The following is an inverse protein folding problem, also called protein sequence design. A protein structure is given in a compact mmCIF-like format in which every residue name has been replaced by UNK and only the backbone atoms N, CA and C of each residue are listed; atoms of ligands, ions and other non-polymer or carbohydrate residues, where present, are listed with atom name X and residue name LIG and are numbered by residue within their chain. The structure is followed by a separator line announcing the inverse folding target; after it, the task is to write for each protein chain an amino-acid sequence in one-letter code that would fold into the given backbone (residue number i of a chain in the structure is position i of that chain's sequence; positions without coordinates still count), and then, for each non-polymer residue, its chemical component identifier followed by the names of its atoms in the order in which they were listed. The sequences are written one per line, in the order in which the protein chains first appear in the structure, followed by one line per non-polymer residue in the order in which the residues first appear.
data_IF_204129457506
#
_entry.id   IF_204129457506
#
_cell.length_a   1.000
_cell.length_b   1.000
_cell.length_c   1.000
_cell.angle_alpha   90.00
_cell.angle_beta   90.00
_cell.angle_gamma   90.00
#
_symmetry.space_group_name_H-M   'P 1'
#
loop_
_entity.id
_entity.type
_entity.pdbx_description
1 polymer ?
#
# COMPACT_ATOMS: atom_id res chain seq x y z
N UNK A 1 -16.33 26.76 -1.67
CA UNK A 1 -17.23 27.17 -0.64
C UNK A 1 -16.83 27.45 0.55
N UNK A 2 -15.85 26.85 1.34
CA UNK A 2 -15.08 27.00 2.39
C UNK A 2 -14.75 28.66 2.22
N UNK A 3 -13.80 28.77 1.39
CA UNK A 3 -13.00 29.84 0.98
C UNK A 3 -14.14 31.19 0.99
N UNK A 4 -15.26 30.95 0.46
CA UNK A 4 -16.24 31.87 0.47
C UNK A 4 -17.15 31.72 1.72
N UNK A 5 -16.56 31.41 3.34
CA UNK A 5 -17.24 31.68 4.50
C UNK A 5 -18.35 30.69 4.89
N UNK A 6 -18.29 29.43 4.08
CA UNK A 6 -19.38 28.61 4.65
C UNK A 6 -18.76 27.41 5.32
N UNK A 7 -19.38 27.32 6.24
CA UNK A 7 -19.18 26.34 7.80
C UNK A 7 -19.62 24.81 7.28
N UNK A 8 -18.64 23.91 7.30
CA UNK A 8 -19.31 22.55 7.28
C UNK A 8 -19.97 21.92 9.02
N UNK A 9 -20.48 21.13 9.16
CA UNK A 9 -21.07 20.64 10.24
C UNK A 9 -20.69 18.67 9.89
N UNK A 10 -20.15 17.69 10.99
CA UNK A 10 -19.84 16.80 10.81
C UNK A 10 -21.14 16.27 11.80
N UNK A 11 -22.15 14.85 11.77
CA UNK A 11 -22.39 14.43 12.81
C UNK A 11 -22.58 13.08 12.48
N UNK A 12 -22.04 12.41 13.42
CA UNK A 12 -22.34 11.27 13.73
C UNK A 12 -23.40 10.72 14.40
N UNK A 13 -24.35 10.06 13.87
CA UNK A 13 -25.57 9.69 14.77
C UNK A 13 -25.35 8.20 15.33
N UNK A 14 -26.36 7.76 16.71
CA UNK A 14 -26.36 6.52 16.83
C UNK A 14 -26.40 5.33 15.95
N UNK A 15 -27.36 5.61 15.32
CA UNK A 15 -27.72 4.79 14.00
C UNK A 15 -26.94 4.73 12.64
N UNK A 16 -26.50 4.13 12.07
CA UNK A 16 -26.13 4.92 10.90
C UNK A 16 -26.78 4.85 9.65
N UNK A 17 -26.86 6.45 9.34
CA UNK A 17 -27.96 7.18 8.36
C UNK A 17 -27.74 6.65 7.23
N UNK A 18 -26.69 6.38 6.35
CA UNK A 18 -25.49 5.74 5.26
C UNK A 18 -24.91 4.74 5.77
N UNK A 19 -25.51 3.56 4.89
CA UNK A 19 -24.62 2.37 5.08
C UNK A 19 -24.57 1.87 2.92
N UNK A 20 -22.54 1.70 2.59
CA UNK A 20 -22.69 1.41 1.65
C UNK A 20 -21.94 0.40 1.58
N UNK A 21 -21.70 -0.19 0.11
CA UNK A 21 -20.84 -1.62 0.58
C UNK A 21 -19.66 -1.03 -0.12
N UNK A 22 -18.25 -1.49 0.38
CA UNK A 22 -16.78 -1.49 0.61
C UNK A 22 -16.26 -2.24 -0.87
N UNK A 23 -15.39 -2.31 -0.82
CA UNK A 23 -14.26 -3.32 -1.66
C UNK A 23 -14.20 -4.59 -0.72
N UNK A 24 -14.31 -6.15 -1.48
CA UNK A 24 -13.94 -6.98 -0.41
C UNK A 24 -12.91 -7.45 -1.28
N UNK A 25 -12.08 -7.10 -2.26
CA UNK A 25 -11.04 -7.46 -3.27
C UNK A 25 -10.04 -6.22 -2.86
N UNK A 26 -8.75 -6.39 -2.76
CA UNK A 26 -7.56 -6.04 -2.31
C UNK A 26 -7.35 -4.99 -4.07
N UNK A 27 -7.13 -5.47 -5.05
CA UNK A 27 -7.46 -5.13 -6.08
C UNK A 27 -8.45 -4.07 -6.63
N UNK A 28 -9.59 -4.53 -6.32
CA UNK A 28 -10.65 -3.26 -6.17
C UNK A 28 -10.39 -1.78 -5.19
N UNK A 29 -9.88 -2.26 -4.52
CA UNK A 29 -9.34 -1.10 -3.40
C UNK A 29 -7.97 -0.29 -3.88
N UNK A 30 -7.43 -1.14 -4.48
CA UNK A 30 -6.30 -0.91 -5.05
C UNK A 30 -6.08 0.18 -6.41
N UNK A 31 -7.09 -0.40 -7.04
CA UNK A 31 -7.60 0.94 -8.33
C UNK A 31 -8.92 1.82 -7.59
N UNK A 32 -9.31 1.49 -6.43
CA UNK A 32 -10.23 2.82 -6.12
C UNK A 32 -8.92 3.99 -5.47
N UNK A 33 -7.85 3.26 -4.89
CA UNK A 33 -7.10 4.52 -3.76
C UNK A 33 -6.22 5.50 -5.13
N UNK A 34 -5.89 4.17 -6.53
CA UNK A 34 -5.27 5.02 -7.51
C UNK A 34 -5.71 5.96 -7.98
N UNK A 35 -7.09 6.46 -8.14
CA UNK A 35 -8.16 7.08 -8.72
C UNK A 35 -7.97 8.36 -7.71
N UNK A 36 -8.61 8.11 -6.33
CA UNK A 36 -8.13 9.25 -5.26
C UNK A 36 -6.92 9.84 -5.39
N UNK A 37 -6.03 9.36 -5.23
CA UNK A 37 -4.25 9.84 -5.31
C UNK A 37 -4.30 10.67 -6.41
N UNK A 38 -4.92 10.59 -7.85
CA UNK A 38 -5.17 11.06 -9.00
C UNK A 38 -5.20 12.28 -9.06
N UNK A 39 -6.71 11.71 -8.41
CA UNK A 39 -7.84 13.42 -8.23
C UNK A 39 -6.57 14.19 -6.89
N UNK A 40 -5.90 13.82 -6.38
CA UNK A 40 -5.29 14.50 -4.76
C UNK A 40 -3.91 15.00 -5.88
N UNK A 41 -3.31 14.47 -6.63
CA UNK A 41 -2.15 14.94 -7.11
C UNK A 41 -2.53 16.14 -8.46
N UNK A 42 -3.32 16.09 -8.76
CA UNK A 42 -4.42 16.77 -9.99
C UNK A 42 -4.81 18.36 -9.15
N UNK A 43 -5.23 18.12 -7.78
CA UNK A 43 -5.37 18.92 -6.78
C UNK A 43 -4.34 20.44 -6.70
N UNK A 44 -3.18 19.50 -6.27
CA UNK A 44 -2.38 19.80 -5.69
C UNK A 44 -1.14 20.29 -7.04
N UNK A 45 -1.02 20.36 -8.00
CA UNK A 45 -0.34 20.26 -9.29
C UNK A 45 -1.61 21.29 -9.90
N UNK A 46 -2.71 21.93 -9.68
CA UNK A 46 -3.17 22.81 -10.23
C UNK A 46 -3.12 24.00 -9.70
N UNK A 47 -3.85 25.36 -10.57
CA UNK A 47 -3.75 26.41 -9.90
C UNK A 47 -4.26 26.90 -8.58
N UNK A 48 -5.29 25.98 -8.01
CA UNK A 48 -6.33 26.12 -7.16
C UNK A 48 -5.33 24.91 -6.04
N UNK A 49 -4.03 24.70 -6.41
CA UNK A 49 -3.21 24.12 -4.80
C UNK A 49 -3.12 25.00 -3.61
N UNK A 50 -3.44 24.01 -2.44
CA UNK A 50 -3.69 24.88 -1.50
C UNK A 50 -2.12 24.94 -1.17
N UNK A 51 -0.82 24.56 -1.32
CA UNK A 51 0.15 24.78 -1.29
C UNK A 51 0.96 25.89 -2.11
N UNK A 52 -0.05 26.58 -2.83
CA UNK A 52 0.70 28.03 -3.14
C UNK A 52 -0.41 29.28 -2.38
N UNK A 53 -0.56 28.50 -1.41
CA UNK A 53 -1.86 30.10 -0.62
C UNK A 53 -0.55 29.70 0.67
N UNK A 54 -1.01 30.99 1.22
CA UNK A 54 -0.23 31.32 2.90
C UNK A 54 -0.71 30.46 3.78
N UNK A 55 -1.82 29.17 3.26
CA UNK A 55 -2.38 28.67 4.55
C UNK A 55 -1.60 26.87 4.36
N UNK A 56 -0.87 26.99 3.75
CA UNK A 56 0.00 25.71 3.88
C UNK A 56 0.30 25.57 5.07
N UNK A 57 1.09 25.84 6.12
CA UNK A 57 1.25 25.54 7.15
C UNK A 57 0.41 25.20 8.07
N UNK A 58 -0.74 25.86 8.45
CA UNK A 58 -2.04 25.09 8.85
C UNK A 58 -2.58 24.21 8.43
N UNK A 59 -2.90 24.17 7.01
CA UNK A 59 -3.26 22.53 6.66
C UNK A 59 -2.28 21.19 6.67
N UNK A 60 -1.16 21.63 6.62
CA UNK A 60 -0.32 20.47 7.20
C UNK A 60 -0.46 20.31 8.54
N UNK A 61 -0.46 20.83 8.99
CA UNK A 61 -0.77 20.99 11.00
C UNK A 61 -1.77 20.28 10.99
N UNK A 62 -2.92 20.60 10.35
CA UNK A 62 -4.41 20.22 10.47
C UNK A 62 -4.52 18.73 10.62
N UNK A 63 -4.07 18.71 8.93
CA UNK A 63 -3.51 17.15 8.15
C UNK A 63 -2.90 15.95 9.51
N UNK A 64 -1.91 16.69 9.86
CA UNK A 64 -0.87 15.95 10.83
C UNK A 64 -1.51 15.69 12.28
N UNK A 65 -2.48 16.83 12.60
CA UNK A 65 -2.92 16.77 14.06
C UNK A 65 -3.94 16.02 13.17
N UNK A 66 -5.05 15.77 12.09
CA UNK A 66 -5.86 14.89 12.48
C UNK A 66 -5.25 13.54 11.96
N UNK A 67 -4.62 13.35 11.30
CA UNK A 67 -4.16 12.13 11.39
C UNK A 67 -3.23 10.89 12.92
N UNK A 68 -2.93 12.23 13.57
CA UNK A 68 -2.48 11.46 14.58
C UNK A 68 -3.67 11.61 15.77
N UNK A 69 -4.71 11.93 15.30
CA UNK A 69 -6.12 11.91 16.47
C UNK A 69 -6.96 10.72 16.15
N UNK A 70 -6.57 10.70 14.74
CA UNK A 70 -7.41 9.15 14.24
C UNK A 70 -6.53 8.09 14.63
N UNK A 71 -5.87 8.09 14.67
CA UNK A 71 -4.21 6.97 15.13
C UNK A 71 -4.92 6.80 16.62
N UNK A 72 -5.11 7.78 17.27
CA UNK A 72 -5.38 7.61 19.35
C UNK A 72 -6.45 7.18 19.02
N UNK A 73 -7.65 7.74 18.62
CA UNK A 73 -9.06 7.25 18.52
C UNK A 73 -8.97 6.09 18.36
N UNK A 74 -8.31 5.51 17.14
CA UNK A 74 -8.64 4.18 17.10
C UNK A 74 -7.87 3.10 17.87
N UNK A 75 -6.99 3.70 18.58
CA UNK A 75 -6.21 2.73 19.78
C UNK A 75 -7.29 3.24 21.20
N UNK A 76 -8.11 4.33 20.96
CA UNK A 76 -9.07 4.50 22.18
C UNK A 76 -10.37 3.98 22.29
N UNK A 77 -10.76 3.52 20.74
CA UNK A 77 -12.05 2.19 20.42
C UNK A 77 -11.87 1.18 20.18
N UNK A 78 -10.66 0.75 21.42
CA UNK A 78 -10.77 -0.94 21.24
C UNK A 78 -10.19 -1.38 20.20
N UNK A 79 -9.24 -0.73 18.85
CA UNK A 79 -8.74 -1.39 18.11
C UNK A 79 -8.13 -2.86 18.35
N UNK A 80 -8.13 -4.37 17.59
CA UNK A 80 -7.32 -5.40 18.03
C UNK A 80 -5.93 -4.98 17.04
N UNK A 81 -5.36 -5.69 17.66
CA UNK A 81 -3.45 -5.78 17.44
C UNK A 81 -3.73 -6.22 15.92
N UNK A 82 -4.29 -6.88 15.80
CA UNK A 82 -4.60 -7.59 14.27
C UNK A 82 -5.00 -6.83 13.59
N UNK A 83 -6.35 -5.87 13.42
CA UNK A 83 -6.23 -4.69 12.77
C UNK A 83 -5.63 -3.45 12.36
N UNK A 84 -4.61 -3.31 13.79
CA UNK A 84 -3.66 -2.16 13.20
C UNK A 84 -2.53 -2.60 12.67
N UNK A 85 -2.03 -4.29 13.25
CA UNK A 85 -1.14 -5.15 12.04
C UNK A 85 -1.56 -4.75 10.21
N UNK A 86 -2.86 -5.44 10.34
CA UNK A 86 -3.11 -4.90 8.65
C UNK A 86 -3.39 -3.57 8.29
N UNK A 87 -3.88 -2.58 8.85
CA UNK A 87 -3.61 -1.17 9.01
C UNK A 87 -2.41 -0.87 7.96
N UNK A 88 -1.20 -0.90 8.80
CA UNK A 88 0.10 -1.12 8.03
C UNK A 88 0.46 -1.80 6.72
N UNK A 89 -0.17 -2.66 6.94
CA UNK A 89 -0.03 -3.57 5.31
C UNK A 89 -0.79 -2.77 4.25
N UNK A 90 -2.16 -2.35 4.33
CA UNK A 90 -2.67 -1.60 3.63
C UNK A 90 -2.30 -0.85 3.47
N UNK A 91 -1.29 0.45 4.45
CA UNK A 91 -1.07 1.57 4.16
C UNK A 91 0.64 1.00 3.05
N UNK A 92 0.96 0.07 3.57
CA UNK A 92 2.11 -0.24 2.31
C UNK A 92 1.56 -0.40 1.29
N UNK A 93 0.86 -1.46 0.38
CA UNK A 93 0.26 -1.20 -0.85
C UNK A 93 -0.23 -0.13 -1.03
N UNK A 94 -0.95 0.65 -0.74
CA UNK A 94 -1.32 1.95 -1.06
C UNK A 94 -0.37 2.86 -1.39
N UNK A 95 0.58 3.22 -0.64
CA UNK A 95 1.57 3.71 -1.20
C UNK A 95 2.57 3.55 -1.81
N UNK A 96 3.29 1.77 -2.15
CA UNK A 96 4.26 1.08 -3.39
C UNK A 96 3.09 1.40 -4.29
N UNK A 97 2.14 1.06 -4.50
CA UNK A 97 1.45 0.76 -5.64
C UNK A 97 0.50 1.75 -6.06
N UNK A 98 -0.60 2.19 -5.32
CA UNK A 98 -1.76 3.12 -6.10
C UNK A 98 -0.99 4.62 -6.30
N UNK A 99 -0.13 4.82 -5.22
CA UNK A 99 -0.09 6.46 -5.20
C UNK A 99 0.82 6.38 -6.48
N UNK A 100 1.62 5.65 -6.58
CA UNK A 100 2.79 5.29 -7.73
C UNK A 100 2.54 6.01 -9.28
N UNK A 101 1.41 4.67 -9.23
CA UNK A 101 0.63 4.93 -10.21
C UNK A 101 -0.48 6.36 -10.13
N UNK A 102 -0.86 6.26 -9.94
CA UNK A 102 -1.77 7.64 -9.48
C UNK A 102 -0.88 8.61 -9.90
N UNK A 103 0.39 8.83 -9.55
CA UNK A 103 0.86 9.86 -9.37
C UNK A 103 1.89 9.67 -11.05
N UNK A 104 2.18 9.04 -11.56
CA UNK A 104 2.39 8.38 -13.12
C UNK A 104 1.49 9.08 -13.94
N UNK A 105 -0.50 8.59 -13.16
CA UNK A 105 -1.31 8.93 -14.60
C UNK A 105 -1.13 10.20 -14.80
N UNK A 106 -1.20 11.19 -13.35
CA UNK A 106 -1.17 12.42 -13.20
C UNK A 106 -0.10 13.66 -14.30
N UNK A 107 1.49 13.04 -14.30
CA UNK A 107 2.30 13.37 -15.26
C UNK A 107 1.66 13.13 -16.42
N UNK A 108 1.88 11.31 -16.77
CA UNK A 108 1.30 11.69 -18.05
C UNK A 108 -0.20 12.30 -18.67
N UNK A 109 -1.41 13.05 -18.16
CA UNK A 109 -2.44 13.74 -18.42
C UNK A 109 -1.43 15.00 -18.34
N UNK A 110 -1.03 15.01 -17.80
CA UNK A 110 -0.30 16.86 -17.71
C UNK A 110 0.69 16.73 -18.96
N UNK A 111 1.48 15.71 -19.58
CA UNK A 111 2.15 15.08 -20.39
C UNK A 111 1.29 15.45 -22.36
N UNK A 112 -0.08 15.37 -22.06
CA UNK A 112 -1.45 15.44 -22.88
C UNK A 112 -1.04 13.78 -23.38
N UNK A 113 -0.89 12.49 -22.94
CA UNK A 113 -0.27 11.55 -23.39
C UNK A 113 -1.50 11.00 -23.34
N UNK A 114 -2.09 10.70 -21.94
CA UNK A 114 -3.08 9.94 -21.80
C UNK A 114 -4.60 10.66 -21.61
N UNK A 115 -5.62 10.17 -22.34
CA UNK A 115 -7.00 10.81 -21.72
C UNK A 115 -7.98 9.40 -20.57
N UNK A 116 -8.51 10.13 -20.13
CA UNK A 116 -8.81 9.21 -18.91
C UNK A 116 -10.36 8.37 -19.03
N UNK A 117 -10.28 7.27 -19.38
CA UNK A 117 -11.86 6.30 -19.52
C UNK A 117 -11.76 6.12 -17.86
N UNK A 118 -12.66 6.51 -17.46
CA UNK A 118 -13.14 6.24 -16.33
C UNK A 118 -13.61 4.64 -16.13
N UNK A 119 -13.16 3.81 -15.77
CA UNK A 119 -13.29 2.14 -15.71
C UNK A 119 -14.19 2.06 -14.47
N UNK A 120 -15.53 1.81 -14.80
CA UNK A 120 -16.29 1.35 -13.24
C UNK A 120 -15.84 0.31 -12.97
N UNK A 121 -15.69 0.40 -11.78
CA UNK A 121 -15.29 -0.87 -10.87
C UNK A 121 -16.65 -1.47 -10.37
N UNK A 122 -17.03 -2.52 -10.62
CA UNK A 122 -17.87 -3.33 -10.26
C UNK A 122 -18.04 -3.19 -8.73
N UNK A 123 -18.52 -2.94 -7.46
CA UNK A 123 -18.53 -3.60 -6.28
C UNK A 123 -19.31 -4.74 -5.84
N UNK A 124 -19.17 -5.72 -6.58
CA UNK A 124 -20.26 -6.49 -6.25
C UNK A 124 -19.26 -7.94 -6.62
N UNK A 125 -18.79 -8.28 -5.08
CA UNK A 125 -18.22 -9.49 -5.20
C UNK A 125 -19.01 -10.98 -5.48
N UNK A 126 -18.04 -12.22 -6.03
CA UNK A 126 -18.73 -13.29 -6.28
C UNK A 126 -18.86 -14.16 -4.66
N UNK A 127 -19.32 -14.84 -4.47
CA UNK A 127 -19.71 -15.49 -2.95
C UNK A 127 -18.50 -15.95 -2.54
N UNK A 128 -17.51 -16.40 -3.24
CA UNK A 128 -16.36 -16.92 -2.96
C UNK A 128 -15.47 -16.08 -2.44
N UNK A 129 -15.11 -15.58 -2.85
CA UNK A 129 -14.52 -14.13 -2.34
C UNK A 129 -14.89 -13.42 -1.37
N UNK A 130 -16.25 -13.01 -0.88
CA UNK A 130 -17.03 -12.69 -0.14
C UNK A 130 -16.98 -13.42 1.16
N UNK A 131 -16.67 -14.49 1.03
CA UNK A 131 -15.94 -15.66 2.11
C UNK A 131 -14.75 -15.53 2.21
N UNK A 132 -14.04 -15.70 1.32
CA UNK A 132 -12.73 -15.43 2.36
C UNK A 132 -12.53 -14.08 2.35
N UNK A 133 -13.23 -12.97 2.36
CA UNK A 133 -12.84 -11.29 2.49
C UNK A 133 -13.30 -11.97 4.49
N UNK A 134 -14.51 -12.00 4.45
CA UNK A 134 -14.99 -12.24 5.96
C UNK A 134 -13.76 -13.25 7.30
N UNK A 135 -13.03 -13.97 6.50
CA UNK A 135 -12.22 -15.09 7.11
C UNK A 135 -10.63 -14.37 7.02
N UNK A 136 -10.72 -12.97 6.41
CA UNK A 136 -9.53 -12.21 6.18
C UNK A 136 -8.26 -12.36 5.58
N UNK A 137 -8.98 -13.38 4.27
CA UNK A 137 -7.84 -13.97 3.51
C UNK A 137 -7.54 -12.83 2.11
N UNK A 138 -6.51 -12.37 1.73
CA UNK A 138 -6.17 -11.32 0.74
C UNK A 138 -6.78 -12.04 -0.49
N UNK A 139 -7.32 -11.49 -1.96
CA UNK A 139 -7.16 -12.11 -3.13
C UNK A 139 -6.21 -11.58 -3.89
N UNK A 140 -5.13 -12.37 -4.73
CA UNK A 140 -4.85 -11.77 -5.72
C UNK A 140 -4.88 -12.46 -6.97
N UNK A 141 -6.04 -13.08 -6.97
CA UNK A 141 -6.10 -13.99 -8.81
C UNK A 141 -6.67 -13.17 -9.88
N UNK A 142 -6.10 -11.50 -10.07
CA UNK A 142 -6.12 -10.54 -11.29
C UNK A 142 -5.00 -10.41 -11.54
N UNK A 143 -4.26 -10.35 -12.76
CA UNK A 143 -3.52 -9.84 -13.49
C UNK A 143 -3.61 -8.55 -13.58
N UNK A 144 -2.41 -7.80 -12.61
CA UNK A 144 -2.23 -6.64 -12.34
C UNK A 144 -0.80 -5.95 -12.21
N UNK A 145 -0.41 -5.03 -12.99
CA UNK A 145 1.31 -4.19 -12.86
C UNK A 145 1.00 -3.78 -11.00
N UNK A 146 -0.42 -3.34 -10.86
CA UNK A 146 0.08 -2.96 -9.35
C UNK A 146 0.48 -3.90 -8.48
N UNK A 147 -0.13 -5.19 -8.78
CA UNK A 147 0.40 -6.52 -8.57
C UNK A 147 2.08 -7.37 -8.52
N UNK A 148 1.90 -6.64 -9.84
CA UNK A 148 3.63 -7.30 -10.55
C UNK A 148 4.39 -6.26 -8.98
N UNK A 149 4.10 -5.03 -8.84
CA UNK A 149 4.71 -4.28 -8.65
C UNK A 149 5.46 -4.51 -6.85
N UNK A 150 3.73 -4.71 -6.23
CA UNK A 150 3.92 -5.51 -4.88
C UNK A 150 4.49 -6.46 -4.96
N UNK A 151 4.59 -7.88 -5.77
CA UNK A 151 4.94 -9.27 -6.30
C UNK A 151 6.73 -8.74 -5.87
N UNK A 152 7.70 -8.11 -7.02
CA UNK A 152 8.55 -7.95 -6.88
C UNK A 152 8.95 -7.32 -5.91
N UNK A 153 8.63 -5.85 -5.58
CA UNK A 153 9.11 -5.28 -4.07
C UNK A 153 9.09 -6.47 -2.68
N UNK A 154 7.78 -7.52 -3.00
CA UNK A 154 7.88 -8.35 -1.82
C UNK A 154 9.21 -9.37 -2.11
N UNK A 155 9.44 -9.48 -3.23
CA UNK A 155 10.71 -11.02 -3.36
C UNK A 155 11.51 -10.03 -2.82
N UNK A 156 11.90 -8.88 -3.49
CA UNK A 156 12.93 -8.34 -2.79
C UNK A 156 13.70 -8.12 -1.82
N UNK A 157 12.10 -7.61 -1.23
CA UNK A 157 12.28 -7.62 0.68
C UNK A 157 12.83 -9.17 1.10
N UNK A 158 12.40 -9.80 0.45
CA UNK A 158 12.68 -11.31 1.01
C UNK A 158 13.98 -12.12 0.60
N UNK A 159 14.28 -11.62 -0.72
CA UNK A 159 16.12 -11.73 -0.92
C UNK A 159 16.84 -11.18 -0.07
N UNK A 160 16.35 -9.49 -0.08
CA UNK A 160 17.56 -9.06 1.03
C UNK A 160 17.29 -9.42 2.36
N UNK A 161 16.25 -9.71 3.02
CA UNK A 161 16.68 -10.55 4.43
C UNK A 161 17.42 -11.62 4.32
N UNK A 162 17.14 -12.77 3.19
CA UNK A 162 18.34 -13.56 3.08
C UNK A 162 19.71 -13.16 3.37
N UNK A 163 19.61 -12.46 2.43
CA UNK A 163 21.29 -12.25 2.24
C UNK A 163 22.11 -11.48 3.50
N UNK A 164 21.08 -10.50 4.02
CA UNK A 164 21.38 -10.05 5.71
C UNK A 164 21.09 -11.18 6.72
N UNK A 165 20.42 -11.87 6.32
CA UNK A 165 20.91 -13.38 7.41
C UNK A 165 22.27 -13.82 7.36
N UNK A 166 22.34 -14.31 6.02
CA UNK A 166 23.70 -14.95 5.77
C UNK A 166 24.64 -14.12 6.16
N UNK A 167 25.27 -12.80 5.66
CA UNK A 167 25.97 -12.30 5.89
C UNK A 167 26.39 -12.07 7.44
N UNK A 168 25.18 -12.17 8.70
CA UNK A 168 24.73 -11.82 10.02
C UNK A 168 25.87 -13.12 10.46
N UNK A 169 25.53 -14.43 9.47
CA UNK A 169 25.75 -15.67 10.39
C UNK A 169 27.43 -15.91 9.97
N UNK A 170 27.65 -15.37 8.55
CA UNK A 170 29.62 -15.41 8.30
C UNK A 170 29.86 -14.51 8.93
N UNK A 171 29.48 -13.00 9.64
CA UNK A 171 30.35 -12.34 10.47
C UNK A 171 30.31 -13.17 11.90
N UNK A 172 28.96 -13.08 12.13
CA UNK A 172 29.53 -14.29 14.31
C UNK A 172 30.27 -15.34 14.04
N UNK A 173 30.73 -15.92 13.07
CA UNK A 173 32.25 -16.54 12.89
C UNK A 173 33.54 -16.12 12.77
N UNK A 174 33.51 -15.15 12.50
CA UNK A 174 34.27 -14.14 11.83
C UNK A 174 35.26 -13.01 12.62
N UNK A 175 34.38 -12.65 13.51
CA UNK A 175 34.89 -11.31 14.09
C UNK A 175 33.37 -11.13 15.77
N UNK A 176 34.10 -10.64 16.72
CA UNK A 176 33.05 -10.78 18.06
C UNK A 176 32.49 -9.56 18.06
N UNK A 177 32.41 -8.53 16.93
CA UNK A 177 31.86 -6.93 17.20
C UNK A 177 31.39 -6.55 16.13
N UNK A 178 30.24 -6.00 15.71
CA UNK A 178 29.41 -6.05 14.53
C UNK A 178 27.86 -5.91 14.82
N UNK A 179 27.16 -5.37 15.98
CA UNK A 179 26.12 -5.57 16.00
C UNK A 179 24.93 -4.29 15.41
N UNK A 180 25.82 -3.16 15.11
CA UNK A 180 25.11 -1.76 14.92
C UNK A 180 24.77 -1.49 13.74
N UNK A 181 25.68 -1.85 12.88
CA UNK A 181 25.62 -1.46 11.20
C UNK A 181 24.79 -2.00 10.73
N UNK A 182 24.47 -3.62 10.67
CA UNK A 182 23.83 -4.99 9.93
C UNK A 182 22.37 -5.08 10.69
N UNK A 183 22.41 -4.66 11.82
CA UNK A 183 21.14 -5.26 12.94
C UNK A 183 19.98 -4.34 12.62
N UNK A 184 19.75 -3.19 12.59
CA UNK A 184 18.96 -2.33 11.90
C UNK A 184 18.29 -3.05 10.56
N UNK A 185 19.24 -2.93 9.43
CA UNK A 185 18.72 -3.55 8.10
C UNK A 185 18.21 -4.88 8.27
N UNK A 186 18.53 -5.90 8.75
CA UNK A 186 17.85 -7.17 9.26
C UNK A 186 16.47 -7.00 9.84
N UNK A 187 16.34 -6.10 10.25
CA UNK A 187 15.05 -5.82 11.80
C UNK A 187 13.69 -5.57 10.60
N UNK A 188 14.48 -4.31 10.13
CA UNK A 188 13.18 -3.56 9.34
C UNK A 188 13.11 -4.40 7.99
N UNK A 189 13.85 -4.84 7.55
CA UNK A 189 13.88 -6.51 6.20
C UNK A 189 12.68 -7.21 6.47
N UNK A 190 13.31 -7.66 8.01
CA UNK A 190 12.39 -8.53 8.82
C UNK A 190 10.86 -8.41 9.06
N UNK A 191 10.73 -7.04 9.30
CA UNK A 191 9.32 -6.45 9.88
C UNK A 191 8.45 -5.96 8.11
N UNK A 192 9.51 -5.97 7.05
CA UNK A 192 8.95 -5.96 5.79
C UNK A 192 7.70 -7.22 5.45
N UNK A 193 9.11 -8.22 5.63
CA UNK A 193 8.71 -9.84 5.14
C UNK A 193 7.45 -10.24 5.89
N UNK A 194 7.04 -9.95 7.10
CA UNK A 194 6.29 -10.33 8.03
C UNK A 194 5.02 -9.68 7.63
N UNK A 195 4.97 -8.47 6.99
CA UNK A 195 3.95 -7.53 6.72
C UNK A 195 3.19 -8.45 5.14
N UNK A 196 4.39 -8.41 4.51
CA UNK A 196 3.98 -9.01 2.92
C UNK A 196 3.85 -10.89 3.63
N UNK A 197 3.43 -11.13 4.71
CA UNK A 197 3.01 -12.53 4.56
C UNK A 197 1.82 -13.25 4.03
N UNK A 198 1.21 -12.25 3.57
CA UNK A 198 -0.59 -13.06 2.65
C UNK A 198 0.14 -12.97 1.51
N UNK A 199 1.33 -11.64 0.87
CA UNK A 199 1.78 -12.15 -0.80
C UNK A 199 2.22 -12.92 -0.96
N UNK A 200 2.93 -13.22 -0.04
CA UNK A 200 3.97 -14.67 -0.50
C UNK A 200 3.31 -15.86 -0.08
N UNK A 201 1.94 -16.04 0.64
CA UNK A 201 1.28 -17.69 1.00
C UNK A 201 0.14 -17.24 -0.31
N UNK A 202 0.16 -15.90 -1.13
CA UNK A 202 -0.86 -15.86 -2.32
C UNK A 202 0.30 -15.99 -3.37
N UNK A 203 1.45 -16.18 -3.53
CA UNK A 203 2.25 -16.05 -4.45
C UNK A 203 2.62 -17.93 -4.54
N UNK A 204 2.98 -18.41 -3.75
CA UNK A 204 3.95 -19.49 -3.44
C UNK A 204 2.89 -20.53 -2.79
N UNK A 205 2.14 -20.31 -1.51
CA UNK A 205 1.73 -21.52 -0.81
C UNK A 205 0.34 -22.01 -1.45
N UNK A 206 -0.72 -21.11 -1.68
CA UNK A 206 -2.19 -21.04 -2.03
C UNK A 206 -2.12 -21.86 -3.61
N UNK A 207 -3.30 -22.58 -3.70
CA UNK A 207 -3.63 -23.60 -4.85
C UNK A 207 -5.42 -23.35 -5.24
N UNK A 208 -5.76 -21.75 -4.58
CA UNK A 208 -7.10 -21.51 -4.30
C UNK A 208 -7.27 -20.66 -6.24
N UNK A 209 -7.93 -20.05 -6.11
CA UNK A 209 -8.65 -18.79 -7.19
C UNK A 209 -8.11 -17.48 -6.26
N UNK A 210 -7.96 -17.93 -5.45
CA UNK A 210 -7.37 -16.61 -4.94
C UNK A 210 -6.12 -16.36 -5.37
N UNK A 211 -5.23 -17.37 -5.46
CA UNK A 211 -3.72 -17.22 -5.76
C UNK A 211 -2.98 -16.06 -6.60
N UNK A 212 -2.21 -15.57 -6.71
CA UNK A 212 -1.25 -14.55 -7.49
C UNK A 212 -1.27 -15.73 -9.02
N UNK A 213 -1.54 -14.56 -10.09
CA UNK A 213 -1.29 -15.65 -11.40
C UNK A 213 0.13 -16.35 -11.52
N UNK A 214 0.30 -17.10 -11.78
CA UNK A 214 1.77 -17.73 -12.56
C UNK A 214 2.92 -16.60 -13.33
N UNK A 215 2.37 -16.27 -14.21
CA UNK A 215 2.57 -15.05 -15.09
C UNK A 215 3.40 -13.93 -14.11
N UNK A 216 2.39 -13.23 -13.34
CA UNK A 216 2.78 -11.82 -12.45
C UNK A 216 3.63 -12.56 -11.25
N UNK A 217 3.67 -14.14 -11.11
CA UNK A 217 4.96 -14.52 -9.94
C UNK A 217 5.78 -14.48 -10.38
N UNK A 218 5.91 -15.32 -11.53
CA UNK A 218 7.80 -15.29 -12.57
C UNK A 218 7.91 -14.07 -12.52
N UNK A 219 7.42 -13.43 -12.90
CA UNK A 219 7.50 -11.79 -13.66
C UNK A 219 8.48 -11.29 -12.14
N UNK A 220 7.48 -11.09 -11.32
CA UNK A 220 8.17 -10.56 -9.82
C UNK A 220 9.50 -11.09 -9.39
N UNK A 221 9.44 -12.74 -9.47
CA UNK A 221 10.87 -12.89 -8.97
C UNK A 221 12.35 -12.69 -9.70
N UNK A 222 12.05 -12.65 -11.19
CA UNK A 222 12.63 -12.50 -12.06
C UNK A 222 13.23 -11.29 -12.02
N UNK A 223 11.95 -9.85 -11.68
CA UNK A 223 12.42 -8.47 -11.68
C UNK A 223 13.09 -8.05 -10.21
N UNK A 224 13.17 -9.31 -9.58
CA UNK A 224 13.90 -9.19 -8.06
C UNK A 224 15.11 -9.41 -8.45
N UNK A 225 15.28 -10.62 -8.65
CA UNK A 225 16.77 -11.62 -9.01
C UNK A 225 17.44 -10.43 -9.90
N UNK A 226 17.56 -9.52 -10.91
CA UNK A 226 17.66 -8.88 -11.90
C UNK A 226 18.41 -7.42 -11.02
N UNK A 227 17.11 -7.20 -10.19
CA UNK A 227 17.67 -6.09 -9.76
C UNK A 227 18.54 -6.58 -8.37
N UNK A 228 18.60 -7.13 -8.19
CA UNK A 228 19.94 -7.87 -6.96
C UNK A 228 20.90 -7.94 -7.11
N UNK A 229 20.52 -8.60 -8.40
CA UNK A 229 22.36 -8.32 -9.40
C UNK A 229 23.05 -6.99 -9.66
N UNK A 230 21.87 -6.32 -10.20
CA UNK A 230 22.69 -5.03 -10.62
C UNK A 230 22.77 -4.35 -9.28
N UNK A 231 22.35 -4.44 -8.15
CA UNK A 231 23.04 -3.34 -6.76
C UNK A 231 24.41 -4.53 -6.34
N UNK A 232 24.74 -5.73 -6.60
CA UNK A 232 25.16 -6.17 -6.11
C UNK A 232 26.93 -5.99 -7.39
N UNK A 233 26.37 -5.06 -8.30
CA UNK A 233 27.57 -5.12 -8.92
C UNK A 233 27.86 -3.18 -9.30
N UNK A 234 26.96 -2.73 -8.31
CA UNK A 234 26.66 -0.81 -8.29
C UNK A 234 27.86 -0.91 -7.39
#
# INVERSE_FOLDING_TARGET
MGCRGWKSAYLNPKKKAFVGVAPTNLHQMLVQQRRWSEGDFQVLLSEYSPVSSLWFVPFGYVTVAANAYSLAEFLWCGGTFRGWWNEQRMWLYRRTSSFLFGFIDTILKRLGVSESAFVITAKVAEEEAAERYEEEVMEFGVESPMFLLLGTLGMLYLFSFSAAAVTRLMMTSRDGGGFQTMGLQFVITGVLVVLNWPLYEGMLLRKDKGKMPMSVTVQSVVLALSACTCIAFL
#
